data_IF_286522872789
#
_entry.id   IF_286522872789
#
_cell.length_a   1.000
_cell.length_b   1.000
_cell.length_c   1.000
_cell.angle_alpha   90.00
_cell.angle_beta   90.00
_cell.angle_gamma   90.00
#
_symmetry.space_group_name_H-M   'P 1'
#
loop_
_entity.id
_entity.type
_entity.pdbx_description
1 polymer ?
#
# COMPACT_ATOMS: atom_id res chain seq x y z
N UNK A 1 10.68 6.23 -23.16
CA UNK A 1 8.96 6.09 -22.69
C UNK A 1 8.94 4.51 -23.40
N UNK A 2 8.79 3.57 -22.33
CA UNK A 2 8.29 2.06 -22.74
C UNK A 2 6.70 2.08 -22.40
N UNK A 3 6.17 1.36 -23.45
CA UNK A 3 4.76 1.20 -23.25
C UNK A 3 4.43 1.16 -22.02
N UNK A 4 4.80 0.50 -21.17
CA UNK A 4 4.31 -0.06 -19.66
C UNK A 4 4.30 0.96 -18.61
N UNK A 5 4.67 2.19 -19.49
CA UNK A 5 4.88 3.87 -18.14
C UNK A 5 3.65 4.30 -19.13
N UNK A 6 2.95 4.25 -19.65
CA UNK A 6 1.97 5.21 -20.59
C UNK A 6 1.01 4.33 -19.92
N UNK A 7 0.26 3.74 -18.98
CA UNK A 7 -0.97 3.37 -18.94
C UNK A 7 -0.66 2.61 -17.29
N UNK A 8 -2.05 2.75 -16.41
CA UNK A 8 -1.94 2.43 -15.30
C UNK A 8 -1.88 0.40 -15.41
N UNK A 9 -0.75 -0.12 -14.72
CA UNK A 9 -0.70 -1.49 -14.72
C UNK A 9 -1.55 -1.76 -13.16
N UNK A 10 -2.22 -3.37 -13.26
CA UNK A 10 -2.57 -3.51 -11.97
C UNK A 10 -2.13 -3.16 -10.75
N UNK A 11 -2.69 -2.65 -10.09
CA UNK A 11 -2.39 -2.46 -8.87
C UNK A 11 -2.02 -3.25 -7.83
N UNK A 12 -1.35 -3.41 -6.78
CA UNK A 12 -1.26 -3.93 -5.60
C UNK A 12 -2.31 -4.64 -5.11
N UNK A 13 -3.26 -3.51 -4.49
CA UNK A 13 -4.61 -4.20 -4.40
C UNK A 13 -5.64 -4.92 -5.33
N UNK A 14 -5.32 -4.46 -6.64
CA UNK A 14 -6.26 -5.48 -7.09
C UNK A 14 -5.74 -6.96 -7.45
N UNK A 15 -4.61 -7.08 -7.28
CA UNK A 15 -3.98 -8.76 -6.82
C UNK A 15 -3.83 -9.07 -5.55
N UNK A 16 -3.99 -8.49 -4.64
CA UNK A 16 -4.04 -8.64 -3.32
C UNK A 16 -5.76 -9.18 -2.75
N UNK A 17 -6.47 -8.23 -3.18
CA UNK A 17 -7.88 -8.00 -3.13
C UNK A 17 -8.82 -8.78 -4.33
N UNK A 18 -8.62 -9.85 -4.91
CA UNK A 18 -9.64 -10.20 -6.37
C UNK A 18 -10.96 -10.24 -6.16
N UNK A 19 -11.20 -10.55 -4.64
CA UNK A 19 -12.78 -10.09 -4.08
C UNK A 19 -12.78 -9.05 -3.79
N UNK A 20 -13.49 -8.27 -4.88
CA UNK A 20 -13.74 -6.56 -4.48
C UNK A 20 -15.23 -6.84 -3.24
N UNK A 21 -16.09 -7.75 -3.20
CA UNK A 21 -16.98 -7.86 -2.19
C UNK A 21 -16.95 -7.93 -0.63
N UNK A 22 -15.57 -9.38 -1.14
CA UNK A 22 -15.42 -9.01 0.73
C UNK A 22 -14.81 -8.13 1.25
N UNK A 23 -14.11 -6.98 0.55
CA UNK A 23 -13.29 -5.65 0.67
C UNK A 23 -14.47 -4.81 1.05
N UNK A 24 -15.38 -4.71 0.22
CA UNK A 24 -16.66 -3.86 0.51
C UNK A 24 -17.01 -4.15 2.02
N UNK A 25 -17.51 -5.40 2.20
CA UNK A 25 -17.49 -5.76 3.62
C UNK A 25 -17.00 -5.64 4.50
N UNK A 26 -15.61 -5.50 4.52
CA UNK A 26 -14.93 -4.93 5.14
C UNK A 26 -14.92 -3.89 5.67
N UNK A 27 -14.37 -2.75 4.67
CA UNK A 27 -14.94 -1.44 4.87
C UNK A 27 -16.06 -1.26 5.44
N UNK A 28 -17.41 -1.45 5.31
CA UNK A 28 -18.50 -1.23 5.96
C UNK A 28 -18.14 -1.46 7.42
N UNK A 29 -17.85 -2.71 7.48
CA UNK A 29 -17.11 -3.61 8.83
C UNK A 29 -16.36 -2.43 9.81
N UNK A 30 -15.70 -1.61 8.88
CA UNK A 30 -14.45 -1.39 9.89
C UNK A 30 -15.06 0.63 10.16
N UNK A 31 -15.93 1.13 9.71
CA UNK A 31 -16.87 2.05 9.39
C UNK A 31 -17.41 1.94 10.79
N UNK A 32 -18.11 0.93 10.94
CA UNK A 32 -19.47 0.49 12.00
C UNK A 32 -18.43 0.27 13.60
N UNK A 33 -17.92 -0.03 13.59
CA UNK A 33 -16.32 -0.42 14.56
C UNK A 33 -16.09 0.92 14.96
N UNK A 34 -15.63 1.82 14.05
CA UNK A 34 -15.01 2.70 14.23
C UNK A 34 -15.75 4.32 14.62
N UNK A 35 -16.89 3.86 14.36
CA UNK A 35 -18.12 5.28 14.81
C UNK A 35 -18.35 4.49 16.26
N UNK A 36 -18.37 3.05 16.73
CA UNK A 36 -19.02 2.97 17.96
C UNK A 36 -18.00 3.25 19.24
N UNK A 37 -16.59 3.46 18.57
CA UNK A 37 -15.48 3.92 19.51
C UNK A 37 -15.21 5.39 19.13
N UNK A 38 -15.87 5.76 18.67
CA UNK A 38 -15.89 7.75 18.11
C UNK A 38 -14.14 7.81 17.52
N UNK A 39 -13.97 6.69 16.49
CA UNK A 39 -12.48 6.65 16.08
C UNK A 39 -12.43 7.35 14.74
N UNK A 40 -11.33 8.01 14.69
CA UNK A 40 -11.35 8.41 12.73
C UNK A 40 -10.38 7.44 12.08
N UNK A 41 -11.39 6.76 11.10
CA UNK A 41 -11.10 5.44 10.54
C UNK A 41 -9.63 5.82 9.83
N UNK A 42 -9.27 6.86 9.68
CA UNK A 42 -7.64 7.35 8.81
C UNK A 42 -6.31 6.97 10.36
N UNK A 43 -7.09 6.77 11.15
CA UNK A 43 -5.55 6.66 12.68
C UNK A 43 -5.06 5.20 12.35
N UNK A 44 -3.78 4.96 12.18
CA UNK A 44 -3.37 3.60 12.45
C UNK A 44 -3.27 2.88 13.41
N UNK A 45 -3.26 2.95 14.58
CA UNK A 45 -3.25 2.62 16.06
C UNK A 45 -4.10 1.93 16.11
N UNK A 46 -5.70 2.75 16.00
CA UNK A 46 -6.61 2.07 16.35
C UNK A 46 -7.02 0.99 15.15
N UNK A 47 -6.92 1.02 13.60
CA UNK A 47 -7.08 0.48 12.98
C UNK A 47 -6.46 -1.64 13.46
N UNK A 48 -5.51 -1.15 13.74
CA UNK A 48 -4.21 -2.57 13.81
C UNK A 48 -5.05 -3.25 15.22
N UNK A 49 -6.03 -2.56 16.09
CA UNK A 49 -6.53 -3.12 17.42
C UNK A 49 -8.03 -3.81 17.23
N UNK A 50 -8.62 -3.36 15.72
CA UNK A 50 -10.03 -3.38 15.35
C UNK A 50 -10.32 -5.59 14.90
N UNK A 51 -10.99 -5.73 16.11
CA UNK A 51 -11.43 -6.85 16.07
C UNK A 51 -11.44 -7.82 14.46
N UNK A 52 -12.55 -6.94 13.68
CA UNK A 52 -12.40 -7.35 12.40
C UNK A 52 -11.48 -7.43 11.36
N UNK A 53 -10.17 -6.34 11.49
CA UNK A 53 -9.09 -6.51 10.47
C UNK A 53 -8.75 -7.77 11.21
N UNK A 54 -7.98 -8.21 12.20
CA UNK A 54 -7.81 -9.52 12.55
C UNK A 54 -8.07 -10.68 11.94
N UNK A 55 -9.70 -10.75 11.98
CA UNK A 55 -10.27 -11.98 11.75
C UNK A 55 -10.44 -11.46 10.21
N UNK A 56 -10.11 -10.86 9.35
CA UNK A 56 -9.77 -10.65 8.27
C UNK A 56 -8.53 -10.92 7.28
N UNK A 57 -7.39 -10.41 8.05
CA UNK A 57 -5.80 -11.06 7.94
C UNK A 57 -5.88 -12.66 8.37
N UNK A 58 -6.46 -12.98 8.90
CA UNK A 58 -6.25 -14.37 9.23
C UNK A 58 -6.93 -15.14 7.92
N UNK A 59 -7.86 -15.14 7.71
CA UNK A 59 -8.72 -15.47 6.78
C UNK A 59 -8.05 -15.44 5.44
N UNK A 60 -7.16 -13.85 4.92
CA UNK A 60 -6.17 -13.91 3.81
C UNK A 60 -4.97 -14.86 4.22
N UNK A 61 -4.57 -15.02 5.16
CA UNK A 61 -3.41 -15.33 5.45
C UNK A 61 -3.14 -17.21 5.43
N UNK A 62 -4.14 -17.66 5.44
CA UNK A 62 -4.67 -19.00 5.48
C UNK A 62 -4.01 -19.53 7.20
N UNK A 63 -4.26 -21.26 7.02
CA UNK A 63 -3.73 -21.74 8.79
C UNK A 63 -2.43 -22.29 8.53
N UNK A 64 -1.79 -21.74 7.50
CA UNK A 64 -0.25 -22.08 7.48
C UNK A 64 0.78 -20.74 7.74
N UNK A 65 0.42 -19.93 7.67
CA UNK A 65 0.85 -18.59 7.35
C UNK A 65 1.64 -18.20 8.87
N UNK A 66 3.42 -17.98 8.83
CA UNK A 66 4.01 -17.52 9.95
C UNK A 66 3.59 -15.88 10.91
N UNK A 67 3.34 -16.28 12.14
CA UNK A 67 2.67 -15.15 13.26
C UNK A 67 3.60 -13.95 12.74
N UNK A 68 5.18 -13.66 12.42
CA UNK A 68 5.52 -12.34 12.29
C UNK A 68 5.28 -11.73 10.76
N UNK A 69 4.07 -12.37 10.07
CA UNK A 69 3.53 -11.73 8.77
C UNK A 69 2.74 -10.90 9.09
N UNK A 70 1.73 -11.21 10.37
CA UNK A 70 0.87 -10.45 10.61
C UNK A 70 0.51 -8.90 10.27
N UNK A 71 1.73 -8.32 10.62
CA UNK A 71 2.04 -7.08 10.40
C UNK A 71 2.17 -6.15 9.42
N UNK A 72 2.26 -6.96 8.65
CA UNK A 72 2.14 -7.11 6.73
C UNK A 72 1.30 -7.06 6.40
N UNK A 73 0.51 -7.95 6.66
CA UNK A 73 -1.48 -8.02 6.02
C UNK A 73 -1.99 -7.31 6.72
N UNK A 74 -2.00 -6.52 7.66
CA UNK A 74 -2.62 -5.81 8.32
C UNK A 74 -2.26 -4.27 7.89
N UNK A 75 -0.94 -4.20 7.45
CA UNK A 75 -0.46 -2.94 6.79
C UNK A 75 -0.90 -2.82 5.52
N UNK A 76 -1.01 -3.65 5.05
CA UNK A 76 -1.46 -4.15 3.21
C UNK A 76 -2.99 -3.62 3.34
N UNK A 77 -4.00 -4.56 4.22
CA UNK A 77 -5.44 -3.67 4.63
C UNK A 77 -5.65 -2.18 4.83
N UNK A 78 -4.91 -1.89 5.60
CA UNK A 78 -4.95 -0.57 6.17
C UNK A 78 -4.82 0.35 4.96
N UNK A 79 -3.65 -0.09 4.43
CA UNK A 79 -3.67 0.78 2.85
C UNK A 79 -4.42 0.38 1.65
N UNK A 80 -4.97 -0.71 1.54
CA UNK A 80 -5.79 -1.23 0.70
C UNK A 80 -7.65 -0.13 0.74
N UNK A 81 -8.02 -0.05 2.25
CA UNK A 81 -8.76 0.05 2.75
C UNK A 81 -9.14 1.56 2.68
N UNK A 82 -8.11 2.59 2.72
CA UNK A 82 -7.76 3.95 2.82
C UNK A 82 -7.85 4.36 0.97
N UNK A 83 -6.89 3.66 0.31
CA UNK A 83 -7.02 3.63 -1.14
C UNK A 83 -8.48 3.21 -1.63
N UNK A 84 -9.24 2.79 -1.28
CA UNK A 84 -10.54 2.52 -1.38
C UNK A 84 -11.25 3.59 -1.58
N UNK A 85 -11.68 4.22 -0.13
CA UNK A 85 -11.97 5.03 0.43
C UNK A 85 -11.95 5.94 -0.58
N UNK A 86 -10.87 6.63 -0.35
CA UNK A 86 -9.97 7.82 -1.76
C UNK A 86 -10.93 7.53 -2.93
N UNK A 87 -11.34 6.61 -3.78
CA UNK A 87 -11.78 6.54 -4.94
C UNK A 87 -10.77 5.65 -6.04
N UNK A 88 -9.73 5.12 -5.30
CA UNK A 88 -8.48 4.67 -6.06
C UNK A 88 -7.48 5.36 -7.05
N UNK A 89 -6.88 6.20 -6.47
CA UNK A 89 -6.80 7.35 -7.21
C UNK A 89 -4.97 6.86 -7.39
N UNK A 90 -4.74 6.51 -8.78
CA UNK A 90 -3.08 6.38 -9.60
C UNK A 90 -3.03 7.70 -9.70
N UNK A 91 -1.61 7.31 -9.36
CA UNK A 91 -0.14 8.46 -10.41
C UNK A 91 0.46 7.56 -10.70
N UNK A 92 0.52 7.87 -12.20
CA UNK A 92 2.13 7.31 -12.95
C UNK A 92 2.98 8.39 -13.09
N UNK A 93 3.98 8.33 -12.67
CA UNK A 93 5.09 8.33 -12.20
C UNK A 93 6.16 8.66 -13.68
N UNK A 94 6.58 9.63 -14.23
CA UNK A 94 7.35 9.41 -15.92
C UNK A 94 8.84 8.88 -15.09
N UNK A 95 9.26 8.27 -16.32
CA UNK A 95 11.12 8.27 -16.81
C UNK A 95 11.40 9.58 -16.27
N UNK A 96 11.00 10.54 -16.87
CA UNK A 96 12.35 11.34 -17.29
C UNK A 96 11.77 12.41 -15.71
N UNK A 97 11.42 12.43 -14.99
CA UNK A 97 10.05 13.18 -13.59
C UNK A 97 10.75 12.03 -12.50
N UNK A 98 11.36 10.94 -12.68
CA UNK A 98 11.89 10.25 -11.76
C UNK A 98 13.24 10.43 -11.29
N UNK A 99 13.90 10.22 -12.68
CA UNK A 99 15.62 10.85 -12.95
C UNK A 99 15.81 12.16 -12.57
N UNK A 100 14.57 13.10 -12.85
CA UNK A 100 14.93 14.22 -12.29
C UNK A 100 14.78 14.43 -10.77
N UNK A 101 13.76 13.43 -10.10
CA UNK A 101 13.73 14.01 -8.84
C UNK A 101 14.75 13.03 -8.34
N UNK A 102 15.51 12.16 -8.82
CA UNK A 102 16.41 11.68 -7.83
C UNK A 102 17.84 12.04 -8.26
N UNK A 103 18.00 12.91 -8.96
CA UNK A 103 19.69 13.77 -9.31
C UNK A 103 19.06 15.42 -8.80
N UNK A 104 18.03 15.87 -8.94
CA UNK A 104 17.77 17.47 -8.21
C UNK A 104 16.71 17.22 -6.89
N UNK A 105 16.86 16.30 -6.11
CA UNK A 105 15.60 16.87 -4.80
C UNK A 105 16.22 17.45 -3.90
N UNK A 106 15.12 18.57 -4.06
CA UNK A 106 15.66 20.02 -3.11
C UNK A 106 14.22 19.36 -2.45
N UNK A 107 14.54 18.89 -0.98
CA UNK A 107 14.09 18.80 0.26
C UNK A 107 12.48 19.58 -0.01
N UNK A 108 11.27 19.52 0.82
CA UNK A 108 10.51 19.90 0.97
C UNK A 108 8.82 19.32 1.77
N UNK A 109 7.86 19.49 2.08
CA UNK A 109 6.66 19.45 2.75
C UNK A 109 5.53 19.47 1.43
N UNK A 110 5.94 18.32 0.33
CA UNK A 110 4.61 18.17 -0.27
C UNK A 110 2.97 17.59 0.24
N UNK A 111 1.97 18.82 -0.59
CA UNK A 111 1.36 18.07 -0.09
C UNK A 111 0.49 17.05 -1.05
N UNK A 112 0.07 16.39 -0.62
CA UNK A 112 -0.06 14.75 -1.34
C UNK A 112 -1.91 15.68 -2.51
N UNK A 113 -2.00 15.41 -3.69
CA UNK A 113 -3.82 15.89 -3.84
C UNK A 113 -4.58 15.02 -3.51
N UNK A 114 -4.20 13.66 -2.59
CA UNK A 114 -5.32 13.25 -2.12
C UNK A 114 -4.87 12.70 -0.69
N UNK A 115 -5.86 12.30 0.27
CA UNK A 115 -5.37 12.03 2.05
C UNK A 115 -4.74 10.06 1.40
N UNK A 116 -4.87 9.61 0.73
CA UNK A 116 -4.53 8.53 0.15
C UNK A 116 -4.54 8.02 -1.58
N UNK A 117 -3.18 7.20 -2.22
CA UNK A 117 -3.41 7.19 -3.16
C UNK A 117 -2.01 5.72 -3.63
N UNK A 118 -1.84 5.83 -4.86
CA UNK A 118 -1.22 4.44 -5.26
C UNK A 118 0.04 5.58 -6.39
N UNK A 119 1.24 5.65 -6.28
CA UNK A 119 1.84 5.96 -7.26
C UNK A 119 2.82 5.32 -7.73
N UNK A 120 2.64 4.57 -9.15
CA UNK A 120 3.49 3.75 -9.72
C UNK A 120 4.29 4.25 -10.42
N UNK A 121 5.59 3.65 -10.20
CA UNK A 121 6.90 3.77 -10.68
C UNK A 121 7.50 3.43 -11.65
N UNK A 122 7.97 3.98 -12.68
CA UNK A 122 8.81 3.29 -13.98
C UNK A 122 9.14 1.82 -13.97
N UNK A 123 8.47 0.76 -14.94
CA UNK A 123 8.90 -0.46 -14.47
C UNK A 123 10.61 -0.19 -14.75
N UNK A 124 11.43 -1.23 -13.75
CA UNK A 124 12.27 -1.51 -13.80
C UNK A 124 13.46 -0.32 -13.66
N UNK A 125 13.45 0.92 -13.34
CA UNK A 125 13.92 1.93 -12.83
C UNK A 125 14.76 2.06 -11.55
N UNK A 126 13.27 1.65 -10.84
CA UNK A 126 13.91 1.72 -9.45
C UNK A 126 14.03 0.28 -8.67
N UNK A 127 14.97 -0.04 -7.93
CA UNK A 127 15.17 -1.47 -7.24
C UNK A 127 15.59 -1.23 -5.65
N UNK A 128 14.88 -2.20 -4.87
CA UNK A 128 15.42 -2.72 -3.75
C UNK A 128 16.61 -3.59 -3.62
N UNK A 129 17.50 -2.78 -3.17
CA UNK A 129 18.53 -4.71 -2.91
C UNK A 129 17.99 -5.79 -1.96
N UNK A 130 17.65 -6.44 -2.14
CA UNK A 130 17.44 -7.80 -1.32
C UNK A 130 17.85 -7.94 0.15
N UNK A 131 17.26 -8.45 1.11
CA UNK A 131 17.75 -8.62 2.14
C UNK A 131 18.68 -10.31 1.76
N UNK A 132 19.82 -10.03 2.79
CA UNK A 132 20.68 -11.57 3.46
C UNK A 132 21.09 -11.96 1.75
N UNK A 133 21.60 -11.31 0.52
CA UNK A 133 21.70 -11.80 -0.84
C UNK A 133 21.07 -12.39 -1.70
N UNK A 134 19.67 -12.41 -1.47
CA UNK A 134 18.37 -12.05 -2.49
C UNK A 134 18.29 -11.31 -3.80
N UNK A 135 18.31 -11.51 -4.87
CA UNK A 135 18.39 -10.81 -6.26
C UNK A 135 17.75 -9.67 -6.12
N UNK A 136 17.58 -8.55 -6.13
CA UNK A 136 17.29 -7.17 -6.18
C UNK A 136 15.77 -7.42 -6.63
N UNK A 137 15.01 -6.59 -6.12
CA UNK A 137 13.49 -6.73 -6.79
C UNK A 137 13.43 -5.00 -7.12
N UNK A 138 12.33 -5.51 -8.21
CA UNK A 138 12.35 -4.07 -9.07
C UNK A 138 10.83 -3.65 -7.69
N UNK A 139 10.70 -2.30 -7.77
CA UNK A 139 9.94 -1.24 -7.16
C UNK A 139 8.98 -0.88 -8.31
N UNK A 140 7.44 -1.39 -7.80
CA UNK A 140 6.02 -1.46 -8.98
C UNK A 140 5.68 0.00 -8.09
N UNK A 141 6.04 0.45 -7.17
CA UNK A 141 5.08 2.06 -6.71
C UNK A 141 4.90 2.08 -4.86
N UNK A 142 4.61 3.11 -4.56
CA UNK A 142 4.08 3.37 -3.65
C UNK A 142 2.28 4.20 -2.66
N UNK A 143 1.92 2.89 -2.17
CA UNK A 143 1.14 3.29 -1.53
C UNK A 143 0.98 4.91 -0.50
N UNK A 144 0.70 5.49 -0.17
CA UNK A 144 0.28 6.56 0.97
C UNK A 144 -1.01 6.79 1.91
N UNK A 145 -1.14 6.90 2.97
CA UNK A 145 -1.90 7.48 3.59
C UNK A 145 -1.93 8.78 4.83
N UNK A 146 -2.20 9.78 4.64
CA UNK A 146 -2.00 11.08 4.82
C UNK A 146 -3.28 11.02 6.13
N UNK A 147 -3.20 11.15 7.21
CA UNK A 147 -4.44 11.18 8.31
C UNK A 147 -4.58 12.40 8.61
N UNK A 148 -6.19 12.54 9.17
CA UNK A 148 -6.20 14.16 9.79
C UNK A 148 -5.50 14.52 10.92
N UNK A 149 -4.46 13.91 11.69
CA UNK A 149 -3.77 14.30 12.52
C UNK A 149 -2.40 15.03 11.46
N UNK A 150 -2.19 14.60 10.52
CA UNK A 150 -0.68 14.99 9.91
C UNK A 150 -0.01 13.95 10.08
N UNK A 151 -0.23 13.03 10.13
CA UNK A 151 0.84 11.94 9.98
C UNK A 151 1.01 11.18 8.43
N UNK A 152 2.00 11.03 7.85
CA UNK A 152 2.18 10.54 6.51
C UNK A 152 2.77 9.16 6.71
N UNK A 153 1.89 8.18 5.94
CA UNK A 153 1.87 6.66 6.06
C UNK A 153 2.61 6.26 4.43
N UNK A 154 3.37 5.53 4.11
CA UNK A 154 4.06 4.96 3.04
C UNK A 154 4.07 3.69 3.21
N UNK A 155 3.64 2.87 2.07
CA UNK A 155 3.85 1.40 1.93
C UNK A 155 4.51 1.21 0.49
N UNK A 156 5.65 0.87 0.54
CA UNK A 156 6.68 0.86 -0.42
C UNK A 156 6.39 -0.75 -1.73
N UNK A 157 5.93 -0.98 -2.30
CA UNK A 157 5.69 -2.34 -2.87
C UNK A 157 6.61 -2.67 -4.14
N UNK A 158 7.17 -4.01 -3.67
CA UNK A 158 7.92 -4.74 -4.47
C UNK A 158 8.15 -5.88 -4.56
N UNK A 159 8.09 -6.90 -5.05
CA UNK A 159 8.54 -7.74 -5.90
C UNK A 159 7.12 -8.42 -5.64
N UNK A 160 6.13 -8.23 -6.89
CA UNK A 160 5.01 -8.14 -7.31
C UNK A 160 4.97 -9.25 -8.31
N UNK A 161 4.75 -10.40 -8.09
CA UNK A 161 4.89 -12.06 -8.92
C UNK A 161 3.61 -12.94 -8.97
N UNK A 162 2.97 -12.86 -10.08
CA UNK A 162 1.95 -13.75 -9.78
C UNK A 162 1.84 -15.71 -9.56
N UNK A 163 3.57 -15.57 -9.35
CA UNK A 163 3.83 -17.19 -8.89
C UNK A 163 4.10 -17.12 -7.35
N UNK A 164 4.39 -15.95 -6.81
CA UNK A 164 4.39 -15.56 -5.12
C UNK A 164 3.72 -14.54 -4.82
N UNK A 165 2.53 -15.00 -3.61
CA UNK A 165 1.96 -14.03 -3.09
C UNK A 165 3.03 -13.36 -1.35
N UNK A 166 3.72 -12.50 -1.74
CA UNK A 166 4.53 -12.24 -0.60
C UNK A 166 5.01 -10.97 -1.16
N UNK A 167 3.99 -9.59 -0.30
CA UNK A 167 4.59 -8.23 -0.15
C UNK A 167 6.13 -7.90 0.89
N UNK A 168 7.11 -7.08 0.06
CA UNK A 168 7.89 -6.98 1.19
C UNK A 168 7.89 -5.64 1.15
N UNK A 169 7.83 -5.39 2.85
CA UNK A 169 7.28 -3.86 3.35
C UNK A 169 8.66 -3.70 3.80
N UNK A 170 9.21 -2.14 3.64
CA UNK A 170 9.85 -1.58 4.41
C UNK A 170 9.30 -0.24 5.23
N UNK A 171 9.11 0.19 6.47
CA UNK A 171 8.93 1.73 6.76
C UNK A 171 10.40 2.37 6.54
N UNK A 172 9.67 3.52 5.75
CA UNK A 172 10.14 4.34 5.91
C UNK A 172 10.01 5.51 7.00
N UNK A 173 11.31 5.15 8.15
CA UNK A 173 11.46 5.96 9.16
C UNK A 173 11.58 7.51 9.36
#
# INVERSE_FOLDING_TARGET
MTLHDSYARFTPYELAFPDQDLLDELIVGIDEEAKSRDWASQTRTPFFTMGRVDAFVREIQGPTALPETIYQYVTLVFHAVNFNQAGCPIYLLSENVTRDLVENHQGGEPIPPESSGYMQLPQHLLWMSGANSDAPESIDGVFWVLSSSGNFHSLLIAGLRPDRPGFFYRAAS
#
